data_IF_281476547973
#
_entry.id   IF_281476547973
#
_cell.length_a   1.000
_cell.length_b   1.000
_cell.length_c   1.000
_cell.angle_alpha   90.00
_cell.angle_beta   90.00
_cell.angle_gamma   90.00
#
_symmetry.space_group_name_H-M   'P 1'
#
loop_
_entity.id
_entity.type
_entity.pdbx_description
1 polymer ?
#
# COMPACT_ATOMS: atom_id res chain seq x y z
N UNK A 1 14.04 13.58 -11.12
CA UNK A 1 14.55 12.71 -11.99
C UNK A 1 13.28 11.54 -12.32
N UNK A 2 13.12 10.96 -13.43
CA UNK A 2 11.90 10.28 -13.46
C UNK A 2 12.63 9.38 -13.42
N UNK A 3 12.58 8.03 -12.85
CA UNK A 3 12.98 6.93 -12.49
C UNK A 3 12.18 5.72 -13.09
N UNK A 4 12.87 5.31 -14.86
CA UNK A 4 12.57 4.55 -15.86
C UNK A 4 12.55 3.04 -15.07
N UNK A 5 12.49 2.57 -13.70
CA UNK A 5 12.30 1.61 -13.00
C UNK A 5 10.99 1.37 -12.84
N UNK A 6 10.13 2.89 -12.43
CA UNK A 6 8.89 2.53 -12.02
C UNK A 6 7.83 2.51 -13.05
N UNK A 7 8.69 3.06 -15.09
CA UNK A 7 7.38 2.76 -15.51
C UNK A 7 7.43 2.05 -16.36
N UNK A 8 8.14 0.36 -15.59
CA UNK A 8 7.79 -0.48 -16.25
C UNK A 8 6.73 -1.19 -15.84
N UNK A 9 6.26 -1.16 -14.53
CA UNK A 9 5.30 -1.19 -13.44
C UNK A 9 3.81 -1.64 -14.18
N UNK A 10 3.03 -2.53 -14.28
CA UNK A 10 1.82 -2.86 -14.44
C UNK A 10 0.97 -1.77 -14.16
N UNK A 11 -0.33 -1.17 -14.77
CA UNK A 11 -1.30 0.06 -14.58
C UNK A 11 -1.80 -0.37 -12.59
N UNK A 12 -2.09 -1.47 -12.31
CA UNK A 12 -2.51 -1.82 -11.24
C UNK A 12 -1.63 -1.59 -10.05
N UNK A 13 -0.09 -1.44 -10.12
CA UNK A 13 0.54 -1.14 -8.96
C UNK A 13 1.05 0.54 -9.37
N UNK A 14 0.41 0.93 -10.19
CA UNK A 14 1.10 2.41 -10.14
C UNK A 14 0.51 3.16 -8.91
N UNK A 15 -1.23 2.95 -8.75
CA UNK A 15 -1.57 3.75 -7.32
C UNK A 15 -0.89 3.50 -6.29
N UNK A 16 -0.73 1.95 -6.18
CA UNK A 16 0.10 1.92 -4.91
C UNK A 16 1.33 2.33 -4.85
N UNK A 17 2.37 2.67 -6.18
CA UNK A 17 3.40 3.28 -6.03
C UNK A 17 3.35 4.67 -5.92
N UNK A 18 2.92 5.47 -6.32
CA UNK A 18 2.09 6.40 -6.14
C UNK A 18 2.21 6.97 -4.36
N UNK A 19 1.26 6.10 -3.98
CA UNK A 19 1.23 6.26 -2.27
C UNK A 19 2.58 5.86 -1.74
N UNK A 20 3.11 4.97 -1.97
CA UNK A 20 4.59 4.63 -1.57
C UNK A 20 5.48 5.59 -1.90
N UNK A 21 5.27 6.12 -2.66
CA UNK A 21 6.49 7.43 -3.06
C UNK A 21 6.13 8.40 -2.18
N UNK A 22 4.60 9.04 -2.44
CA UNK A 22 4.37 9.99 -0.93
C UNK A 22 4.56 9.50 0.30
N UNK A 23 4.44 8.85 0.98
CA UNK A 23 4.89 8.61 2.40
C UNK A 23 6.37 7.80 2.25
N UNK A 24 7.47 7.98 1.21
CA UNK A 24 8.53 8.22 1.26
C UNK A 24 9.74 9.07 1.17
N UNK A 25 8.83 10.14 0.61
CA UNK A 25 9.40 11.22 0.15
C UNK A 25 10.79 10.94 -0.82
N UNK A 26 11.51 11.90 -1.48
CA UNK A 26 12.35 12.07 -2.53
C UNK A 26 13.48 11.39 -1.98
N UNK A 27 13.91 10.97 -0.58
CA UNK A 27 15.04 10.42 -0.82
C UNK A 27 14.72 8.83 -0.72
N UNK A 28 13.97 8.40 0.20
CA UNK A 28 13.19 7.34 0.21
C UNK A 28 12.57 6.38 -1.03
N UNK A 29 12.34 7.29 -2.08
CA UNK A 29 12.02 6.75 -3.40
C UNK A 29 13.38 6.71 -4.45
N UNK A 30 14.65 7.69 -4.25
CA UNK A 30 16.00 6.76 -4.99
C UNK A 30 16.32 5.91 -4.24
N UNK A 31 16.29 5.84 -2.99
CA UNK A 31 17.29 4.70 -2.25
C UNK A 31 15.64 3.40 -2.99
N UNK A 32 15.10 3.63 -3.01
CA UNK A 32 13.95 2.52 -3.88
C UNK A 32 14.06 2.28 -4.90
N UNK A 33 14.51 3.17 -5.36
CA UNK A 33 15.11 2.85 -7.06
C UNK A 33 16.03 2.59 -7.28
N UNK A 34 16.84 2.68 -6.31
CA UNK A 34 18.66 1.95 -6.63
C UNK A 34 18.52 0.69 -5.85
N UNK A 35 17.52 -0.08 -5.75
CA UNK A 35 17.31 -1.56 -5.15
C UNK A 35 16.89 -2.58 -6.47
N UNK A 36 16.54 -1.58 -7.10
CA UNK A 36 16.12 -2.71 -8.85
C UNK A 36 14.70 -2.91 -8.63
N UNK A 37 13.58 -3.45 -9.81
CA UNK A 37 12.45 -3.84 -10.39
C UNK A 37 12.24 -4.85 -9.21
N UNK A 38 12.60 -6.38 -8.79
CA UNK A 38 12.30 -6.87 -7.79
C UNK A 38 12.04 -6.52 -6.65
N UNK A 39 12.71 -5.04 -5.75
CA UNK A 39 12.89 -4.92 -4.67
C UNK A 39 11.53 -4.24 -4.55
N UNK A 40 11.20 -3.36 -5.87
CA UNK A 40 10.34 -2.21 -5.92
C UNK A 40 9.17 -3.30 -5.53
N UNK A 41 9.12 -4.44 -6.83
CA UNK A 41 7.41 -5.42 -6.88
C UNK A 41 7.32 -5.77 -5.58
N UNK A 42 8.38 -6.41 -4.70
CA UNK A 42 7.92 -6.75 -3.35
C UNK A 42 7.43 -5.96 -2.12
N UNK A 43 8.18 -4.47 -2.63
CA UNK A 43 7.45 -3.81 -1.42
C UNK A 43 6.26 -3.15 -1.78
N UNK A 44 5.69 -2.98 -2.77
CA UNK A 44 4.57 -2.82 -3.31
C UNK A 44 3.90 -3.94 -3.17
N UNK A 45 4.04 -5.47 -3.11
CA UNK A 45 3.38 -6.10 -2.66
C UNK A 45 2.80 -6.25 -1.10
N UNK A 46 4.07 -6.00 -0.57
CA UNK A 46 3.99 -5.90 0.94
C UNK A 46 3.10 -4.70 1.57
N UNK A 47 2.82 -3.72 0.86
CA UNK A 47 2.79 -2.52 1.59
C UNK A 47 0.82 -2.58 1.05
N UNK A 48 0.62 -3.61 0.06
CA UNK A 48 -0.87 -3.82 -0.58
C UNK A 48 -1.68 -4.79 0.29
N UNK A 49 -0.84 -5.57 0.75
CA UNK A 49 -1.53 -6.74 1.92
C UNK A 49 -1.09 -5.91 3.19
N UNK A 50 -0.58 -5.55 3.33
CA UNK A 50 -0.70 -4.36 4.68
C UNK A 50 -1.85 -3.21 4.63
N UNK A 51 -2.08 -2.88 3.44
CA UNK A 51 -3.33 -1.81 3.22
C UNK A 51 -4.63 -2.75 3.70
N UNK A 52 -4.33 -3.31 3.11
CA UNK A 52 -5.69 -4.66 2.68
C UNK A 52 -5.69 -5.54 4.32
N UNK A 53 -5.05 -5.57 5.06
CA UNK A 53 -4.85 -5.92 6.15
C UNK A 53 -5.48 -5.11 7.15
N UNK A 54 -5.08 -4.10 7.34
CA UNK A 54 -5.58 -3.19 7.73
C UNK A 54 -7.10 -2.44 7.49
N UNK A 55 -7.50 -2.45 6.01
CA UNK A 55 -8.90 -2.50 6.17
C UNK A 55 -9.70 -3.41 6.43
N UNK A 56 -9.54 -4.78 6.12
CA UNK A 56 -10.00 -5.96 6.38
C UNK A 56 -10.11 -5.93 8.46
N UNK A 57 -9.30 -5.60 9.02
CA UNK A 57 -9.52 -5.24 10.46
C UNK A 57 -10.46 -4.05 10.91
N UNK A 58 -10.29 -3.02 10.10
CA UNK A 58 -11.46 -2.02 10.65
C UNK A 58 -12.63 -2.41 10.37
N UNK A 59 -13.08 -3.01 8.78
CA UNK A 59 -14.19 -3.46 8.69
C UNK A 59 -14.57 -4.95 9.66
N UNK A 60 -13.72 -5.55 10.22
CA UNK A 60 -14.54 -6.49 11.09
C UNK A 60 -14.83 -6.05 12.45
N UNK A 61 -13.35 -4.86 13.07
CA UNK A 61 -13.84 -3.95 14.23
C UNK A 61 -15.34 -3.35 14.26
N UNK A 62 -15.73 -2.60 12.80
CA UNK A 62 -17.10 -2.17 12.35
C UNK A 62 -18.08 -2.92 12.38
N UNK A 63 -18.34 -3.95 12.02
CA UNK A 63 -18.94 -5.08 11.59
C UNK A 63 -19.57 -5.97 13.64
N UNK A 64 -18.27 -5.63 14.07
CA UNK A 64 -18.77 -6.36 15.77
C UNK A 64 -19.57 -5.21 16.72
N UNK A 65 -19.16 -3.74 16.26
CA UNK A 65 -19.75 -2.62 16.73
C UNK A 65 -20.76 -2.83 16.73
N UNK A 66 -21.71 -2.52 14.99
CA UNK A 66 -22.79 -2.92 14.61
C UNK A 66 -23.23 -3.75 15.37
N UNK A 67 -22.92 -4.83 15.10
CA UNK A 67 -23.71 -6.30 15.88
C UNK A 67 -23.96 -6.32 17.10
N UNK A 68 -22.55 -5.22 18.29
CA UNK A 68 -22.96 -5.03 19.81
C UNK A 68 -24.14 -3.91 19.67
N UNK A 69 -24.07 -2.83 19.35
CA UNK A 69 -25.32 -1.82 19.22
C UNK A 69 -26.52 -2.44 18.86
N UNK A 70 -26.88 -3.52 17.71
CA UNK A 70 -27.87 -4.14 17.46
C UNK A 70 -28.40 -5.04 18.91
N UNK A 71 -27.66 -5.37 19.26
CA UNK A 71 -27.66 -6.00 20.58
C UNK A 71 -28.10 -5.23 21.80
N UNK A 72 -28.13 -4.25 21.95
CA UNK A 72 -28.69 -3.31 22.62
C UNK A 72 -29.84 -2.46 22.91
N UNK A 73 -30.35 -2.39 21.59
CA UNK A 73 -31.75 -1.90 21.17
C UNK A 73 -32.88 -2.76 21.00
#
# INVERSE_FOLDING_TARGET
>A
MEHPVFANLPSAQQDALDKLMFLLGPEGVSHLASQGPETINDRLESFSRYANALLKHFQETMSAATAAAAKKA
#
